data_IF_899103518273
#
_entry.id   IF_899103518273
#
_cell.length_a   1.000
_cell.length_b   1.000
_cell.length_c   1.000
_cell.angle_alpha   90.00
_cell.angle_beta   90.00
_cell.angle_gamma   90.00
#
_symmetry.space_group_name_H-M   'P 1'
#
loop_
_entity.id
_entity.type
_entity.pdbx_description
1 polymer ?
#
# COMPACT_ATOMS: atom_id res chain seq x y z
N UNK A 1 -6.93 -5.08 27.39
CA UNK A 1 -7.35 -3.67 26.64
C UNK A 1 -8.32 -3.92 25.73
N UNK A 2 -9.59 -3.61 25.81
CA UNK A 2 -11.08 -4.33 24.94
C UNK A 2 -10.48 -3.83 23.40
N UNK A 3 -10.33 -4.60 22.43
CA UNK A 3 -10.54 -4.33 21.14
C UNK A 3 -11.66 -3.36 20.64
N UNK A 4 -11.06 -1.63 20.12
CA UNK A 4 -11.71 -1.26 19.72
C UNK A 4 -13.26 -1.74 18.57
N UNK A 5 -14.01 -1.63 19.00
CA UNK A 5 -15.38 -2.27 18.44
C UNK A 5 -15.94 -0.66 17.48
N UNK A 6 -15.79 -1.26 15.99
CA UNK A 6 -16.44 -0.16 15.43
C UNK A 6 -18.19 -0.98 14.57
N UNK A 7 -18.88 -0.04 14.91
CA UNK A 7 -19.83 -0.45 14.11
C UNK A 7 -19.99 -0.81 12.39
N UNK A 8 -20.22 -1.62 12.06
CA UNK A 8 -20.61 -2.26 10.71
C UNK A 8 -20.47 -1.33 9.92
N UNK A 9 -20.14 -1.13 8.26
CA UNK A 9 -20.09 -0.11 7.73
C UNK A 9 -21.34 0.25 6.97
N UNK A 10 -22.24 -0.24 6.88
CA UNK A 10 -23.22 0.00 6.76
C UNK A 10 -24.35 0.90 8.11
N UNK A 11 -24.14 0.27 8.98
CA UNK A 11 -24.45 1.19 10.31
C UNK A 11 -24.54 2.19 10.60
N UNK A 12 -23.11 3.17 9.64
CA UNK A 12 -22.22 4.30 10.26
C UNK A 12 -23.04 5.18 9.72
N UNK A 13 -22.94 6.66 10.18
CA UNK A 13 -23.68 7.96 10.22
C UNK A 13 -23.69 8.28 8.80
N UNK A 14 -22.11 7.97 8.22
CA UNK A 14 -21.77 8.43 7.07
C UNK A 14 -21.20 7.37 5.95
N UNK A 15 -22.76 6.10 5.70
CA UNK A 15 -22.52 4.51 5.47
C UNK A 15 -21.92 4.65 3.76
N UNK A 16 -22.41 6.03 2.75
CA UNK A 16 -21.82 5.98 1.51
C UNK A 16 -20.69 6.52 0.88
N UNK A 17 -19.55 6.70 1.90
CA UNK A 17 -18.37 7.85 1.94
C UNK A 17 -17.60 6.88 2.64
N UNK A 18 -16.15 7.30 1.64
CA UNK A 18 -15.55 6.63 2.07
C UNK A 18 -14.38 7.84 2.10
N UNK A 19 -13.33 7.88 3.24
CA UNK A 19 -11.60 8.57 2.98
C UNK A 19 -10.69 7.95 3.02
N UNK A 20 -10.37 7.77 1.80
CA UNK A 20 -9.11 7.15 1.19
C UNK A 20 -7.64 8.34 1.56
N UNK A 21 -6.84 7.81 2.02
CA UNK A 21 -5.68 8.62 2.60
C UNK A 21 -4.27 8.17 1.61
N UNK A 22 -3.16 8.83 1.36
CA UNK A 22 -1.78 8.50 0.84
C UNK A 22 -1.47 8.44 2.29
N UNK A 23 -0.27 8.13 2.53
CA UNK A 23 0.62 7.34 3.44
C UNK A 23 1.68 8.65 4.26
N UNK A 24 2.76 8.52 3.32
CA UNK A 24 3.88 9.54 3.71
C UNK A 24 3.58 10.68 3.09
N UNK A 25 3.94 11.59 4.21
CA UNK A 25 3.74 12.98 4.00
C UNK A 25 1.95 13.28 3.96
N UNK A 26 1.39 12.52 4.47
CA UNK A 26 -0.12 12.52 4.57
C UNK A 26 -0.39 12.19 5.97
N UNK A 27 -0.37 11.11 6.58
CA UNK A 27 -0.69 10.63 7.66
C UNK A 27 0.14 10.28 8.64
N UNK A 28 1.52 10.47 7.54
CA UNK A 28 2.89 10.28 8.42
C UNK A 28 3.84 11.13 8.21
N UNK A 29 5.13 12.36 8.80
CA UNK A 29 6.09 12.54 8.34
C UNK A 29 6.38 11.72 7.13
N UNK A 30 7.64 12.42 6.52
CA UNK A 30 7.67 11.33 5.47
C UNK A 30 8.94 10.56 6.13
N UNK A 31 9.02 9.14 5.79
CA UNK A 31 9.87 8.28 6.27
C UNK A 31 9.53 7.74 8.46
N UNK A 32 8.54 8.68 8.39
CA UNK A 32 8.63 8.33 9.78
C UNK A 32 6.74 7.91 10.41
N UNK A 33 6.95 7.71 11.60
CA UNK A 33 5.85 6.55 12.54
C UNK A 33 5.05 7.83 12.36
N UNK A 34 3.35 7.52 12.18
CA UNK A 34 2.40 8.24 12.45
C UNK A 34 2.30 9.23 14.03
N UNK A 35 1.96 10.35 14.67
CA UNK A 35 1.54 10.68 15.61
C UNK A 35 0.19 10.16 16.00
N UNK A 36 0.10 9.91 17.84
CA UNK A 36 -0.88 9.45 18.64
C UNK A 36 -1.93 10.52 18.03
N UNK A 37 -2.34 11.90 17.71
CA UNK A 37 -2.72 12.71 17.39
C UNK A 37 -3.56 12.41 15.69
N UNK A 38 -3.49 11.69 14.93
CA UNK A 38 -3.80 10.99 13.55
C UNK A 38 -4.11 9.90 14.17
N UNK A 39 -3.78 8.90 14.46
CA UNK A 39 -3.81 7.50 14.74
C UNK A 39 -5.57 7.73 15.78
N UNK A 40 -5.89 8.43 16.92
CA UNK A 40 -7.16 8.89 17.24
C UNK A 40 -7.98 9.92 16.40
N UNK A 41 -7.44 10.58 15.85
CA UNK A 41 -8.33 11.68 14.70
C UNK A 41 -8.96 9.94 13.75
N UNK A 42 -8.09 9.18 12.97
CA UNK A 42 -8.61 8.02 11.95
C UNK A 42 -9.50 7.43 13.16
N UNK A 43 -9.28 7.19 14.00
CA UNK A 43 -10.23 6.03 15.04
C UNK A 43 -11.56 6.51 15.18
N UNK A 44 -11.35 8.14 15.30
CA UNK A 44 -13.14 8.82 15.59
C UNK A 44 -13.68 8.64 14.16
N UNK A 45 -12.67 9.08 12.82
CA UNK A 45 -13.41 9.10 11.80
C UNK A 45 -13.93 7.61 11.23
N UNK A 46 -13.35 6.68 11.67
CA UNK A 46 -13.68 5.53 11.17
C UNK A 46 -15.02 5.29 11.77
N UNK A 47 -15.58 6.17 13.06
CA UNK A 47 -16.87 5.80 13.77
C UNK A 47 -18.03 5.94 12.67
N UNK A 48 -17.46 7.26 12.03
CA UNK A 48 -18.45 8.16 11.26
C UNK A 48 -18.30 7.44 9.38
N UNK A 49 -17.62 6.91 9.07
CA UNK A 49 -17.55 6.85 7.65
C UNK A 49 -16.24 5.62 7.56
N UNK A 50 -16.27 4.88 6.19
CA UNK A 50 -15.62 3.70 5.70
C UNK A 50 -13.91 4.69 5.74
N UNK A 51 -12.97 4.45 6.22
CA UNK A 51 -11.93 4.60 6.10
C UNK A 51 -10.46 3.64 5.44
N UNK A 52 -9.42 4.23 4.88
CA UNK A 52 -8.62 3.31 4.02
C UNK A 52 -7.28 4.32 3.78
N UNK A 53 -6.47 3.38 3.42
CA UNK A 53 -4.77 4.23 2.99
C UNK A 53 -4.38 3.77 1.39
N UNK A 54 -4.07 4.32 0.98
CA UNK A 54 -3.36 3.81 -0.49
C UNK A 54 -1.58 4.13 -0.97
N UNK A 55 -1.45 3.21 -0.50
CA UNK A 55 0.17 3.98 -0.47
C UNK A 55 1.08 2.75 -1.66
N UNK A 56 2.75 3.16 -2.57
CA UNK A 56 2.58 2.66 -3.13
C UNK A 56 3.83 1.78 -2.51
N UNK A 57 4.21 1.87 -1.44
CA UNK A 57 5.03 0.97 -0.72
C UNK A 57 4.72 -0.40 -0.29
N UNK A 58 5.23 -1.36 -0.19
CA UNK A 58 4.58 -2.46 0.66
C UNK A 58 4.09 -2.52 1.93
N UNK A 59 3.30 -3.44 2.23
CA UNK A 59 2.79 -3.79 3.22
C UNK A 59 3.50 -3.39 4.46
N UNK A 60 4.63 -3.98 4.44
CA UNK A 60 6.04 -4.13 5.56
C UNK A 60 6.03 -2.75 5.87
N UNK A 61 6.09 -1.69 5.16
CA UNK A 61 6.56 -0.53 5.57
C UNK A 61 4.54 0.33 6.08
N UNK A 62 4.00 -0.24 5.77
CA UNK A 62 2.52 0.29 6.40
C UNK A 62 2.31 0.01 7.58
N UNK A 63 2.79 -1.32 7.62
CA UNK A 63 2.63 -1.41 9.40
C UNK A 63 3.92 -1.06 9.77
N UNK A 64 4.92 -0.86 9.43
CA UNK A 64 6.29 0.48 10.15
C UNK A 64 5.43 1.42 10.66
N UNK A 65 4.73 2.14 9.70
CA UNK A 65 4.68 3.77 9.51
C UNK A 65 3.23 3.88 10.60
N UNK A 66 2.32 2.58 10.52
CA UNK A 66 1.12 3.40 11.05
C UNK A 66 0.90 1.77 12.22
N UNK A 67 1.21 0.43 11.95
CA UNK A 67 0.38 -0.40 12.89
C UNK A 67 1.79 -0.15 14.06
N UNK A 68 2.90 -0.33 13.87
CA UNK A 68 3.86 -0.69 14.96
C UNK A 68 3.39 0.75 15.88
N UNK A 69 3.52 1.98 15.44
CA UNK A 69 3.01 3.03 16.19
C UNK A 69 1.21 2.73 17.00
N UNK A 70 0.39 2.47 16.16
CA UNK A 70 -0.72 2.07 17.17
C UNK A 70 -1.03 0.76 17.74
N UNK A 71 -0.15 -0.08 17.62
CA UNK A 71 0.23 -1.53 18.57
C UNK A 71 -0.68 -2.23 18.34
N UNK A 72 -0.98 -2.12 16.54
CA UNK A 72 -1.98 -3.03 16.38
C UNK A 72 -1.58 -3.72 14.86
N UNK A 73 -1.81 -4.79 14.26
CA UNK A 73 -1.91 -4.52 12.88
C UNK A 73 -2.53 -3.68 12.07
N UNK A 74 -2.16 -3.28 11.07
CA UNK A 74 -2.38 -2.26 10.21
C UNK A 74 -3.47 -2.60 9.34
N UNK A 75 -3.52 -3.86 9.10
CA UNK A 75 -5.37 -4.36 8.35
C UNK A 75 -6.30 -4.40 9.24
N UNK A 76 -5.98 -3.90 10.47
CA UNK A 76 -7.15 -3.63 11.81
C UNK A 76 -7.13 -2.04 11.95
N UNK A 77 -6.35 -0.97 11.66
CA UNK A 77 -6.32 0.09 11.64
C UNK A 77 -7.80 0.63 10.78
N UNK A 78 -7.76 -0.14 9.52
CA UNK A 78 -8.27 0.77 8.56
C UNK A 78 -9.21 -0.25 7.77
N UNK A 79 -10.57 -0.18 7.28
CA UNK A 79 -11.60 -1.05 6.56
C UNK A 79 -10.86 -1.24 5.19
N UNK A 80 -10.27 -0.51 4.88
CA UNK A 80 -9.96 -0.60 3.33
C UNK A 80 -8.16 -0.42 3.48
N UNK A 81 -7.31 -1.40 2.91
CA UNK A 81 -5.75 -0.76 3.12
C UNK A 81 -5.10 -1.66 1.56
N UNK A 82 -4.17 -0.73 0.71
CA UNK A 82 -4.00 -0.65 -0.40
C UNK A 82 -2.68 -0.29 -0.41
N UNK A 83 -1.49 -1.70 -0.41
CA UNK A 83 -0.17 -1.46 -0.44
C UNK A 83 -0.30 -1.71 -2.04
N UNK A 84 0.96 -1.18 -2.41
CA UNK A 84 1.52 -1.30 -3.59
C UNK A 84 0.77 -0.55 -4.93
N UNK A 85 0.09 0.40 -4.89
CA UNK A 85 -1.29 1.47 -5.10
C UNK A 85 -2.57 -0.19 -5.81
N UNK A 86 -2.65 -1.05 -4.42
CA UNK A 86 -4.03 -1.28 -4.33
C UNK A 86 -3.17 -2.73 -5.03
N UNK A 87 -2.24 -3.26 -5.65
CA UNK A 87 -2.11 -4.94 -5.93
C UNK A 87 -1.92 -5.82 -4.64
N UNK A 88 -1.67 -5.57 -3.35
CA UNK A 88 -2.18 -6.30 -1.97
C UNK A 88 -2.80 -5.02 -2.00
N UNK A 89 -4.30 -5.61 -1.44
CA UNK A 89 -5.38 -5.48 -0.83
C UNK A 89 -6.25 -6.14 0.41
N UNK A 90 -7.02 -5.45 1.43
CA UNK A 90 -7.65 -5.88 2.32
C UNK A 90 -8.88 -4.94 2.43
N UNK A 91 -9.75 -6.19 2.93
CA UNK A 91 -10.98 -5.21 2.97
C UNK A 91 -11.33 -5.87 4.43
N UNK A 92 -11.81 -4.92 5.59
CA UNK A 92 -12.03 -5.12 6.95
C UNK A 92 -11.19 -6.88 7.49
N UNK A 93 -9.90 -5.95 7.33
CA UNK A 93 -8.58 -7.25 7.54
C UNK A 93 -8.42 -8.61 6.94
N UNK A 94 -9.61 -8.58 5.67
CA UNK A 94 -9.20 -9.97 5.02
C UNK A 94 -9.11 -9.17 3.85
N UNK A 95 -7.32 -10.66 3.18
CA UNK A 95 -7.12 -10.06 2.06
C UNK A 95 -8.30 -10.29 0.84
N UNK A 96 -8.04 -9.44 -0.17
CA UNK A 96 -9.12 -9.25 -1.46
C UNK A 96 -7.75 -10.44 -2.54
N UNK A 97 -8.48 -10.37 -3.52
CA UNK A 97 -8.05 -10.85 -4.83
C UNK A 97 -6.92 -10.28 -5.00
N UNK A 98 -5.29 -10.44 -5.11
CA UNK A 98 -4.11 -9.91 -5.32
C UNK A 98 -3.64 -10.10 -6.86
N UNK A 99 -3.38 -9.01 -7.42
CA UNK A 99 -2.45 -9.18 -8.66
C UNK A 99 -0.93 -8.70 -8.62
N UNK A 100 0.14 -9.30 -9.86
CA UNK A 100 0.74 -8.80 -9.82
C UNK A 100 1.38 -8.60 -11.35
N UNK A 101 2.49 -8.38 -11.50
CA UNK A 101 2.94 -7.45 -12.54
C UNK A 101 3.32 -8.67 -13.52
N UNK A 102 3.68 -9.61 -13.23
CA UNK A 102 4.01 -11.16 -13.87
C UNK A 102 3.20 -11.67 -14.37
N UNK A 103 1.85 -12.05 -13.50
CA UNK A 103 0.50 -12.51 -13.95
C UNK A 103 -0.35 -11.54 -14.63
N UNK A 104 -0.33 -10.19 -15.16
CA UNK A 104 -0.86 -9.54 -16.02
C UNK A 104 -0.07 -9.69 -17.04
N UNK A 105 1.01 -9.54 -17.07
CA UNK A 105 1.74 -9.77 -18.81
C UNK A 105 2.29 -10.77 -18.63
N UNK A 106 2.56 -11.74 -18.24
CA UNK A 106 2.94 -13.29 -17.97
C UNK A 106 4.33 -13.76 -18.77
N UNK A 107 5.12 -14.39 -18.88
CA UNK A 107 6.10 -14.72 -18.79
C UNK A 107 7.16 -14.64 -20.36
N UNK A 108 6.07 -15.07 -21.16
CA UNK A 108 7.02 -14.81 -22.42
C UNK A 108 6.89 -13.70 -23.24
N UNK A 109 6.16 -12.91 -23.09
CA UNK A 109 6.06 -11.31 -23.07
C UNK A 109 7.28 -10.60 -22.16
N UNK A 110 7.14 -11.38 -20.96
CA UNK A 110 7.97 -10.81 -20.16
C UNK A 110 9.49 -10.64 -20.23
N UNK A 111 9.68 -11.85 -20.76
CA UNK A 111 10.87 -12.51 -20.90
C UNK A 111 11.26 -11.42 -22.71
N UNK A 112 10.64 -11.22 -23.41
CA UNK A 112 10.86 -10.32 -25.00
C UNK A 112 11.35 -8.74 -24.38
N UNK A 113 10.45 -8.37 -23.45
CA UNK A 113 10.93 -6.69 -23.04
C UNK A 113 12.17 -6.97 -22.49
N UNK A 114 12.07 -7.58 -21.27
CA UNK A 114 13.92 -8.22 -20.37
C UNK A 114 15.08 -8.19 -21.81
N UNK A 115 15.11 -8.92 -22.74
CA UNK A 115 16.02 -9.29 -23.40
C UNK A 115 16.05 -7.86 -24.39
N UNK A 116 14.75 -7.30 -24.81
CA UNK A 116 15.12 -6.23 -25.46
C UNK A 116 15.63 -4.95 -25.02
N UNK A 117 15.43 -5.05 -23.41
CA UNK A 117 16.40 -3.89 -22.83
C UNK A 117 17.63 -4.30 -22.50
N UNK A 118 17.81 -5.78 -22.34
CA UNK A 118 19.47 -5.66 -22.29
C UNK A 118 20.30 -5.74 -23.16
N UNK A 119 19.77 -5.79 -24.69
CA UNK A 119 20.35 -5.74 -25.75
C UNK A 119 20.61 -4.17 -25.67
N UNK A 120 19.15 -3.53 -25.40
CA UNK A 120 19.56 -1.83 -26.36
C UNK A 120 20.62 -1.63 -25.13
N UNK A 121 20.65 -1.74 -23.72
CA UNK A 121 21.40 -1.36 -22.71
C UNK A 121 22.79 -1.34 -22.64
N UNK A 122 23.15 -3.11 -23.68
CA UNK A 122 24.17 -3.43 -23.37
C UNK A 122 25.33 -2.12 -24.63
N UNK A 123 24.43 -1.91 -25.76
CA UNK A 123 25.05 -0.90 -26.92
C UNK A 123 24.98 0.51 -26.72
N UNK A 124 24.24 0.94 -25.40
CA UNK A 124 24.04 2.55 -25.05
C UNK A 124 26.01 2.82 -25.13
N UNK A 125 26.59 3.87 -25.54
CA UNK A 125 27.66 4.15 -25.05
C UNK A 125 27.69 5.47 -24.31
N UNK A 126 27.78 5.10 -23.58
CA UNK A 126 27.72 6.19 -22.24
C UNK A 126 29.20 5.98 -21.25
N UNK A 127 29.56 7.22 -20.56
CA UNK A 127 30.74 7.02 -20.08
C UNK A 127 30.73 6.21 -18.96
N UNK A 128 29.93 6.14 -18.31
CA UNK A 128 30.06 5.35 -17.01
C UNK A 128 28.38 3.83 -17.26
N UNK A 129 29.09 2.95 -16.84
CA UNK A 129 28.03 1.77 -16.81
C UNK A 129 27.94 1.06 -14.97
N UNK A 130 27.06 0.82 -14.65
CA UNK A 130 27.27 0.22 -13.07
C UNK A 130 25.72 -0.95 -13.59
N UNK A 131 25.75 -1.63 -11.96
CA UNK A 131 24.47 -2.87 -12.20
C UNK A 131 23.30 -2.93 -12.09
N UNK A 132 22.48 -3.87 -12.07
CA UNK A 132 20.92 -3.55 -11.79
C UNK A 132 20.43 -2.88 -12.96
N UNK A 133 20.85 -3.42 -14.11
CA UNK A 133 20.00 -2.17 -15.71
C UNK A 133 18.75 -2.92 -15.39
N UNK A 134 18.27 -3.95 -14.73
CA UNK A 134 16.54 -4.15 -14.95
C UNK A 134 16.32 -4.86 -13.45
N UNK A 135 15.48 -3.88 -12.75
CA UNK A 135 14.73 -4.55 -11.32
C UNK A 135 13.42 -4.68 -11.41
N UNK A 136 13.49 -5.95 -11.26
CA UNK A 136 11.87 -6.27 -11.14
C UNK A 136 11.12 -6.55 -9.84
N UNK A 137 9.69 -5.80 -10.07
CA UNK A 137 8.98 -6.00 -9.14
C UNK A 137 7.88 -6.12 -9.02
N UNK A 138 6.98 -6.72 -8.02
CA UNK A 138 5.64 -6.96 -7.61
C UNK A 138 4.87 -6.39 -8.44
N UNK A 139 4.73 -4.67 -8.48
CA UNK A 139 3.84 -3.99 -9.73
C UNK A 139 4.56 -2.85 -9.76
N UNK A 140 4.06 -2.28 -10.96
CA UNK A 140 4.73 -0.60 -11.53
C UNK A 140 4.99 0.55 -10.96
#
# INVERSE_FOLDING_TARGET
MSVPSYPPLEERPLKDTICLFDVDGTLTPARLDASPEILLLLQSLRQKCAIGFVGGSDLVKQEEQLGKPAGAPVTSLFDFCFAENGLTAYKLGQPLASNSFIRWIGEDRYKELVNFCLHYIADLDIPVKRGTFVEFRNGM
#
